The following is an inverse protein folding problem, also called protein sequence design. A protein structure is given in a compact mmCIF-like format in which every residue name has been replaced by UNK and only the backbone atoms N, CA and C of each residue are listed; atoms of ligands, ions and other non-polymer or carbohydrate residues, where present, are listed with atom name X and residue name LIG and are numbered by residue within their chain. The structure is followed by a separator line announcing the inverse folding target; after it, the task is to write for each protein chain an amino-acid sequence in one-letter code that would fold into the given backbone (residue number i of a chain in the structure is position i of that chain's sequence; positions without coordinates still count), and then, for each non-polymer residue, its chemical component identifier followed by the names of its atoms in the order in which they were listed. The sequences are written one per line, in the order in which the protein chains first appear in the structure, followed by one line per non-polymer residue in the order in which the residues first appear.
data_IF_207616548243
#
_entry.id   IF_207616548243
#
_cell.length_a   1.000
_cell.length_b   1.000
_cell.length_c   1.000
_cell.angle_alpha   90.00
_cell.angle_beta   90.00
_cell.angle_gamma   90.00
#
_symmetry.space_group_name_H-M   'P 1'
#
loop_
_entity.id
_entity.type
_entity.pdbx_description
1 polymer ?
#
# COMPACT_ATOMS: atom_id res chain seq x y z
N UNK A 1 0.37 17.41 -3.78
CA UNK A 1 0.71 16.21 -2.88
C UNK A 1 -0.40 15.44 -2.68
N UNK A 2 -0.87 14.31 -3.18
CA UNK A 2 -1.81 13.15 -3.58
C UNK A 2 -1.78 12.61 -1.71
N UNK A 3 -3.36 12.20 -1.36
CA UNK A 3 -3.12 10.87 0.08
C UNK A 3 -4.02 9.84 -0.50
N UNK A 4 -4.16 9.09 -0.13
CA UNK A 4 -4.72 7.82 -0.39
C UNK A 4 -4.93 7.25 1.04
N UNK A 5 -6.50 6.70 1.37
CA UNK A 5 -6.83 6.27 2.26
C UNK A 5 -7.51 4.94 2.49
N UNK A 6 -6.76 3.35 2.63
CA UNK A 6 -6.96 2.43 2.51
C UNK A 6 -6.31 1.48 3.96
N UNK A 7 -6.84 0.32 3.54
CA UNK A 7 -6.15 -0.87 4.29
C UNK A 7 -4.86 -1.53 3.48
N UNK A 8 -3.74 -0.95 4.42
CA UNK A 8 -2.47 -1.18 4.04
C UNK A 8 -1.98 -2.13 4.57
N UNK A 9 -1.09 -3.13 3.75
CA UNK A 9 -0.42 -4.37 4.48
C UNK A 9 0.93 -4.08 3.86
N UNK A 10 1.83 -4.36 5.47
CA UNK A 10 3.53 -4.45 5.06
C UNK A 10 3.83 -5.55 4.73
N UNK A 11 4.57 -5.70 4.02
CA UNK A 11 4.72 -7.27 3.59
C UNK A 11 6.53 -7.43 3.22
N UNK A 12 7.16 -8.71 4.15
CA UNK A 12 8.42 -8.77 3.90
C UNK A 12 8.52 -9.85 2.91
N UNK A 13 9.54 -9.57 1.58
CA UNK A 13 9.97 -10.72 0.74
C UNK A 13 11.53 -10.67 0.98
N UNK A 14 11.72 -11.99 1.15
CA UNK A 14 13.23 -12.58 0.92
C UNK A 14 13.39 -12.92 -0.25
N UNK A 15 14.54 -12.64 -0.92
CA UNK A 15 15.08 -13.19 -2.74
C UNK A 15 16.47 -13.00 -2.63
N UNK A 16 17.18 -14.02 -4.03
CA UNK A 16 18.51 -13.66 -4.04
C UNK A 16 18.75 -12.36 -4.72
N UNK A 17 19.75 -11.42 -4.04
CA UNK A 17 19.70 -10.03 -5.26
C UNK A 17 21.49 -10.13 -5.47
N UNK A 18 21.54 -9.74 -6.65
CA UNK A 18 22.84 -9.83 -7.12
C UNK A 18 23.60 -8.10 -7.09
N UNK A 19 24.47 -8.19 -6.29
CA UNK A 19 25.04 -6.93 -5.81
C UNK A 19 25.87 -6.40 -6.52
N UNK A 20 26.50 -5.15 -6.67
CA UNK A 20 26.93 -4.63 -7.57
C UNK A 20 28.78 -5.19 -7.97
N UNK A 21 28.94 -5.78 -6.72
CA UNK A 21 30.34 -6.90 -6.78
C UNK A 21 30.20 -7.73 -7.75
N UNK A 22 28.73 -8.14 -8.05
CA UNK A 22 28.47 -10.11 -8.82
C UNK A 22 28.29 -10.88 -7.80
N UNK A 23 28.33 -10.43 -6.51
CA UNK A 23 27.49 -11.61 -5.34
C UNK A 23 26.45 -11.57 -5.38
N UNK A 24 25.75 -12.94 -5.19
CA UNK A 24 24.32 -13.15 -4.82
C UNK A 24 24.47 -13.13 -3.12
N UNK A 25 23.31 -12.62 -2.99
CA UNK A 25 23.42 -12.10 -1.22
C UNK A 25 21.59 -12.32 -1.33
N UNK A 26 21.35 -12.94 -0.46
CA UNK A 26 19.57 -13.09 0.49
C UNK A 26 19.89 -11.89 0.96
N UNK A 27 18.91 -10.96 0.77
CA UNK A 27 18.05 -9.67 1.35
C UNK A 27 16.64 -9.91 1.52
N UNK A 28 16.36 -9.32 2.53
CA UNK A 28 14.54 -9.03 3.09
C UNK A 28 14.65 -7.50 2.68
N UNK A 29 13.44 -7.37 1.75
CA UNK A 29 12.49 -6.04 1.72
C UNK A 29 11.39 -5.77 1.82
N UNK A 30 11.25 -4.72 2.54
CA UNK A 30 10.02 -4.48 2.88
C UNK A 30 8.76 -3.86 2.02
N UNK A 31 7.93 -4.11 1.59
CA UNK A 31 7.29 -3.35 0.74
C UNK A 31 6.03 -3.19 1.32
N UNK A 32 4.83 -1.81 0.62
CA UNK A 32 3.79 -1.88 1.39
C UNK A 32 2.40 -2.37 0.36
N UNK A 33 1.78 -2.88 0.73
CA UNK A 33 0.54 -3.05 -0.62
C UNK A 33 -0.74 -2.97 0.29
N UNK A 34 -1.54 -2.47 -0.93
CA UNK A 34 -3.02 -1.76 -0.76
C UNK A 34 -3.59 -3.45 -0.89
N UNK A 35 -4.77 -4.03 0.04
CA UNK A 35 -5.29 -5.13 0.00
C UNK A 35 -6.36 -5.06 1.07
N UNK A 36 -7.67 -5.60 0.44
CA UNK A 36 -8.90 -6.38 1.84
C UNK A 36 -8.48 -7.14 2.44
N UNK A 37 -7.54 -7.97 2.86
CA UNK A 37 -7.37 -9.27 3.02
C UNK A 37 -5.52 -9.66 2.91
N UNK A 38 -5.26 -10.74 3.97
CA UNK A 38 -4.19 -10.87 4.54
C UNK A 38 -3.41 -12.13 3.07
N UNK A 39 -4.88 -13.04 2.61
CA UNK A 39 -4.73 -13.38 0.96
C UNK A 39 -4.79 -12.91 -0.51
N UNK A 40 -5.49 -12.12 -0.15
CA UNK A 40 -4.77 -10.83 -1.32
C UNK A 40 -3.65 -9.73 -1.25
N UNK A 41 -3.36 -9.27 0.01
CA UNK A 41 -1.98 -8.60 0.25
C UNK A 41 -0.92 -10.03 -0.25
N UNK A 42 -1.00 -11.17 0.17
CA UNK A 42 0.18 -12.10 -0.40
C UNK A 42 0.02 -11.75 -1.95
N UNK A 43 -1.33 -12.98 -2.18
CA UNK A 43 -1.38 -12.71 -4.27
C UNK A 43 -0.97 -11.15 -4.79
N UNK A 44 -0.89 -10.27 -4.01
CA UNK A 44 -0.75 -9.00 -4.68
C UNK A 44 0.87 -8.81 -4.92
N UNK A 45 1.61 -8.89 -3.75
CA UNK A 45 2.64 -8.64 -3.31
C UNK A 45 3.91 -9.79 -4.56
N UNK A 46 3.10 -11.23 -4.70
CA UNK A 46 3.75 -11.86 -5.38
C UNK A 46 3.98 -11.68 -6.96
N UNK A 47 3.03 -11.45 -7.35
CA UNK A 47 2.42 -10.57 -8.25
C UNK A 47 3.56 -9.77 -9.27
N UNK A 48 3.39 -8.64 -8.27
CA UNK A 48 4.14 -7.10 -8.10
C UNK A 48 5.70 -7.29 -8.23
N UNK A 49 6.07 -8.37 -7.16
CA UNK A 49 7.14 -8.51 -7.27
C UNK A 49 8.05 -10.04 -8.31
N UNK A 50 7.08 -10.82 -9.04
CA UNK A 50 7.78 -11.69 -9.71
C UNK A 50 7.90 -11.12 -11.06
N UNK A 51 7.44 -9.48 -11.26
CA UNK A 51 7.96 -8.92 -12.36
C UNK A 51 9.22 -8.16 -12.28
N UNK A 52 9.69 -8.14 -11.44
CA UNK A 52 10.74 -7.84 -10.86
C UNK A 52 12.71 -8.38 -10.77
N UNK A 53 11.66 -9.90 -9.90
CA UNK A 53 12.71 -10.73 -8.95
C UNK A 53 12.56 -11.56 -10.11
N UNK A 54 13.92 -12.35 -10.92
CA UNK A 54 14.40 -13.12 -11.97
C UNK A 54 15.09 -14.06 -10.03
N UNK A 55 14.05 -15.54 -10.16
CA UNK A 55 14.21 -16.54 -9.69
C UNK A 55 12.95 -16.59 -8.49
N UNK A 56 13.57 -17.25 -8.00
CA UNK A 56 12.74 -17.66 -6.49
C UNK A 56 12.86 -16.74 -5.29
N UNK A 57 12.03 -16.43 -5.03
CA UNK A 57 11.14 -15.51 -3.92
C UNK A 57 10.62 -16.31 -2.51
N UNK A 58 10.41 -15.71 -1.39
CA UNK A 58 9.17 -16.11 -0.80
C UNK A 58 8.94 -14.78 0.27
N UNK A 59 7.61 -15.21 0.72
CA UNK A 59 6.70 -14.37 1.83
C UNK A 59 7.36 -14.14 2.82
N UNK A 60 8.00 -13.79 3.74
CA UNK A 60 8.55 -13.84 5.32
C UNK A 60 7.27 -13.56 6.20
N UNK A 61 6.42 -12.60 5.66
CA UNK A 61 6.19 -12.08 6.80
C UNK A 61 4.95 -11.06 6.07
N UNK A 62 3.64 -10.92 7.01
CA UNK A 62 2.38 -9.69 6.30
C UNK A 62 1.72 -9.60 7.60
N UNK A 63 2.03 -8.00 7.46
CA UNK A 63 1.38 -7.52 8.70
C UNK A 63 0.21 -6.43 8.22
N UNK A 64 -0.95 -6.22 9.09
CA UNK A 64 -1.92 -4.85 8.68
C UNK A 64 -0.90 -3.75 9.04
N UNK A 65 -0.68 -2.98 8.43
CA UNK A 65 -0.32 -1.71 8.62
C UNK A 65 -0.83 -0.81 9.72
N UNK A 66 -0.46 0.02 10.44
CA UNK A 66 -0.86 1.18 11.70
C UNK A 66 -1.47 2.37 11.21
N UNK A 67 -0.99 2.28 10.07
CA UNK A 67 -1.53 3.70 9.27
C UNK A 67 -2.61 3.26 8.35
N UNK A 68 -3.14 4.29 7.98
CA UNK A 68 -4.97 3.74 6.93
C UNK A 68 -4.53 5.01 5.88
N UNK A 69 -3.85 6.26 6.28
CA UNK A 69 -3.68 7.00 5.31
C UNK A 69 -2.22 7.02 4.50
N UNK A 70 -1.83 7.03 3.14
CA UNK A 70 -0.16 7.75 2.79
C UNK A 70 -0.42 8.94 1.91
N UNK A 71 0.51 9.85 2.17
CA UNK A 71 0.67 11.17 1.53
C UNK A 71 1.82 10.51 0.58
N UNK A 72 1.26 10.75 -0.88
CA UNK A 72 2.45 10.82 -1.64
C UNK A 72 3.04 11.70 -2.44
N UNK A 73 4.24 12.05 -2.77
CA UNK A 73 4.85 13.29 -2.90
C UNK A 73 5.32 13.16 -4.54
N UNK A 74 4.85 14.47 -5.01
CA UNK A 74 4.65 14.63 -6.85
C UNK A 74 6.35 14.72 -6.78
N UNK A 75 7.17 14.70 -6.32
CA UNK A 75 8.61 15.23 -6.52
C UNK A 75 9.39 14.21 -6.96
N UNK A 76 10.42 13.99 -8.17
CA UNK A 76 10.90 13.02 -8.54
C UNK A 76 12.05 12.83 -7.67
N UNK A 77 12.34 13.81 -6.60
CA UNK A 77 13.42 13.27 -5.75
C UNK A 77 13.22 12.57 -4.66
N UNK A 78 11.48 12.41 -4.49
CA UNK A 78 11.13 11.08 -3.13
C UNK A 78 11.23 9.89 -3.32
N UNK A 79 12.20 9.69 -2.97
CA UNK A 79 12.94 8.20 -2.53
C UNK A 79 12.90 7.27 -1.24
N UNK A 80 12.00 8.03 0.06
CA UNK A 80 12.05 7.38 1.60
C UNK A 80 10.36 7.82 1.44
N UNK A 81 10.33 6.64 2.35
CA UNK A 81 8.80 6.38 3.13
C UNK A 81 9.34 7.20 4.87
N UNK A 82 8.36 7.76 5.45
CA UNK A 82 8.81 8.15 6.76
C UNK A 82 7.08 7.80 7.57
N UNK A 83 7.55 7.04 8.21
CA UNK A 83 6.26 6.39 9.00
C UNK A 83 5.93 7.77 10.32
N UNK A 84 5.45 8.42 10.20
CA UNK A 84 4.85 9.44 11.28
C UNK A 84 3.37 9.59 11.95
N UNK A 85 3.53 9.69 13.52
CA UNK A 85 2.27 10.07 14.19
C UNK A 85 1.98 11.08 14.77
N UNK A 86 1.22 11.72 14.51
CA UNK A 86 0.22 12.52 14.67
C UNK A 86 -0.38 12.13 16.11
N UNK A 87 -0.62 13.24 17.07
CA UNK A 87 -1.46 13.57 18.17
C UNK A 87 -2.48 14.63 17.36
N UNK A 88 -3.77 14.39 17.14
CA UNK A 88 -4.73 15.33 17.24
C UNK A 88 -5.06 15.70 18.80
N UNK A 89 -5.72 17.16 19.03
CA UNK A 89 -6.01 17.58 20.30
C UNK A 89 -7.51 18.15 19.47
N UNK A 90 -8.27 17.37 20.42
CA UNK A 90 -10.28 18.01 20.38
C UNK A 90 -10.35 18.10 21.50
N UNK A 91 -11.59 18.54 22.24
CA UNK A 91 -12.03 18.80 23.53
C UNK A 91 -13.62 18.07 22.82
N UNK A 92 -13.69 17.25 24.31
CA UNK A 92 -14.47 16.81 24.63
C UNK A 92 -15.72 17.65 25.28
N UNK A 93 -16.98 17.29 24.24
CA UNK A 93 -17.98 17.90 24.40
C UNK A 93 -18.91 17.56 25.83
N UNK A 94 -18.41 16.52 26.26
CA UNK A 94 -19.51 16.36 27.32
C UNK A 94 -18.60 16.82 28.72
N UNK A 95 -17.16 16.83 28.63
CA UNK A 95 -16.21 17.10 29.85
C UNK A 95 -15.07 18.24 29.62
N UNK A 96 -15.00 19.11 28.52
CA UNK A 96 -14.80 20.23 28.31
C UNK A 96 -13.20 20.54 28.55
N UNK A 97 -12.61 18.90 28.80
CA UNK A 97 -11.12 18.57 28.48
C UNK A 97 -10.73 18.03 27.40
N UNK A 98 -9.49 18.37 27.42
CA UNK A 98 -8.73 17.97 25.61
C UNK A 98 -8.51 16.45 26.01
N UNK A 99 -8.48 15.85 24.91
CA UNK A 99 -8.59 14.64 24.21
C UNK A 99 -7.91 14.56 23.26
N UNK A 100 -6.98 13.28 23.46
CA UNK A 100 -5.85 13.12 22.44
C UNK A 100 -5.55 12.23 22.00
N UNK A 101 -6.03 12.02 20.53
CA UNK A 101 -5.94 10.91 19.10
C UNK A 101 -5.10 10.48 18.85
N UNK A 102 -4.19 9.22 18.57
CA UNK A 102 -3.34 9.07 17.78
C UNK A 102 -3.50 8.55 16.59
N UNK A 103 -2.59 9.15 15.24
CA UNK A 103 -2.72 8.76 13.75
C UNK A 103 -1.73 8.68 13.54
N UNK A 104 -1.68 7.30 12.83
CA UNK A 104 -0.49 7.02 11.87
C UNK A 104 -0.13 7.07 10.58
N UNK A 105 0.21 8.32 9.66
CA UNK A 105 0.47 7.82 8.28
C UNK A 105 1.62 8.05 7.94
N UNK A 106 2.06 7.20 6.83
CA UNK A 106 2.85 7.03 5.55
C UNK A 106 3.18 8.41 4.67
N UNK A 107 4.14 8.68 5.06
CA UNK A 107 4.79 9.88 4.05
C UNK A 107 6.01 9.59 2.99
N UNK A 108 6.17 9.60 2.03
CA UNK A 108 6.36 9.77 0.60
C UNK A 108 7.54 11.26 0.52
N UNK A 109 8.67 11.22 0.77
CA UNK A 109 9.92 12.34 0.73
C UNK A 109 11.13 12.25 0.70
N UNK A 110 11.93 13.31 -0.14
CA UNK A 110 13.10 12.85 -0.11
C UNK A 110 14.51 13.25 1.25
N UNK A 111 13.41 13.78 1.89
CA UNK A 111 13.95 14.12 3.57
C UNK A 111 13.24 14.54 4.51
N UNK A 112 13.98 14.36 6.60
CA UNK A 112 12.92 14.27 6.69
C UNK A 112 12.13 15.68 7.02
N UNK A 113 12.38 16.51 6.92
CA UNK A 113 12.63 18.01 6.69
C UNK A 113 11.18 18.25 5.72
N UNK A 114 11.90 17.67 4.01
CA UNK A 114 10.62 17.93 3.17
C UNK A 114 9.17 16.64 3.57
N UNK A 115 9.38 15.69 4.42
CA UNK A 115 8.20 14.87 4.70
C UNK A 115 7.16 15.93 6.05
N UNK A 116 8.39 16.11 6.50
CA UNK A 116 7.58 17.00 7.95
C UNK A 116 6.60 18.47 7.54
N UNK A 117 7.33 19.18 6.28
CA UNK A 117 6.75 20.36 5.55
C UNK A 117 5.34 19.63 4.45
N UNK A 118 5.24 18.45 4.37
CA UNK A 118 4.33 17.80 3.63
C UNK A 118 3.60 17.25 4.88
N UNK A 119 3.04 16.81 5.70
CA UNK A 119 2.68 17.09 6.68
C UNK A 119 1.88 18.23 7.24
N UNK A 120 2.79 19.35 7.04
CA UNK A 120 1.87 20.52 7.74
C UNK A 120 0.85 21.81 6.42
N UNK A 121 2.10 21.20 5.19
CA UNK A 121 0.70 21.15 3.85
C UNK A 121 -0.63 20.60 3.68
N UNK A 122 -0.86 19.52 4.40
CA UNK A 122 -2.15 18.43 4.29
C UNK A 122 -2.53 18.88 5.46
N UNK A 123 -2.16 19.08 6.62
CA UNK A 123 -2.64 19.69 7.90
C UNK A 123 -3.58 20.99 8.24
N UNK A 124 -2.44 21.99 7.66
CA UNK A 124 -2.72 23.23 7.52
C UNK A 124 -3.95 23.57 7.16
N UNK A 125 -4.40 22.73 6.29
CA UNK A 125 -5.57 22.94 5.15
C UNK A 125 -6.82 22.67 6.59
N UNK A 126 -6.59 22.06 6.97
CA UNK A 126 -7.85 21.33 8.29
C UNK A 126 -7.30 22.58 9.16
N UNK A 127 -8.92 22.81 10.20
CA UNK A 127 -8.92 23.62 11.55
C UNK A 127 -9.15 22.56 12.78
N UNK A 128 -8.05 21.87 12.52
CA UNK A 128 -7.68 20.91 13.54
C UNK A 128 -6.59 21.02 14.32
N UNK A 129 -6.62 21.10 15.24
CA UNK A 129 -5.25 21.10 16.33
C UNK A 129 -4.71 20.08 16.12
N UNK A 130 -3.15 19.89 15.90
CA UNK A 130 -2.37 18.73 15.94
C UNK A 130 -0.86 19.26 16.46
N UNK A 131 0.01 17.76 16.64
CA UNK A 131 1.42 17.71 17.30
C UNK A 131 2.03 16.48 16.99
N UNK A 132 3.23 16.28 15.79
CA UNK A 132 3.59 15.39 15.41
C UNK A 132 4.45 14.86 16.57
N UNK A 133 3.98 13.97 17.46
CA UNK A 133 4.51 13.03 18.06
C UNK A 133 5.81 12.39 17.97
N UNK A 134 5.46 11.83 17.03
CA UNK A 134 7.35 11.65 16.20
C UNK A 134 7.00 11.13 14.44
N UNK A 135 8.27 10.99 14.27
CA UNK A 135 8.27 10.85 12.60
C UNK A 135 9.82 9.76 12.59
N UNK A 136 9.82 8.96 11.55
CA UNK A 136 11.31 8.10 11.55
C UNK A 136 11.56 7.79 9.90
N UNK A 137 12.86 8.13 9.24
CA UNK A 137 12.58 6.74 8.16
C UNK A 137 12.29 5.79 8.25
N UNK A 138 11.78 4.82 7.45
CA UNK A 138 11.13 3.33 7.06
C UNK A 138 12.31 2.73 6.58
N UNK A 139 12.60 1.41 6.48
CA UNK A 139 12.91 0.57 5.43
C UNK A 139 12.09 0.21 3.67
N UNK A 140 11.06 0.62 4.10
CA UNK A 140 10.04 0.17 2.76
C UNK A 140 10.49 0.70 1.66
N UNK A 141 10.53 -0.22 0.90
CA UNK A 141 11.14 -0.14 -0.38
C UNK A 141 10.40 0.72 -1.68
N UNK A 142 8.92 -0.23 -1.71
CA UNK A 142 7.78 0.99 -2.26
C UNK A 142 6.51 0.34 -1.89
N UNK A 143 5.42 1.22 -2.47
CA UNK A 143 4.18 1.40 -2.02
C UNK A 143 3.38 0.83 -3.52
N UNK A 144 2.70 -0.62 -3.22
CA UNK A 144 1.96 -0.84 -4.49
C UNK A 144 0.29 -0.70 -3.95
N UNK A 145 -0.28 0.41 -4.81
CA UNK A 145 -1.72 0.54 -4.64
C UNK A 145 -2.21 -0.57 -5.62
N UNK A 146 -3.75 -0.54 -4.70
CA UNK A 146 -4.54 -1.91 -5.55
C UNK A 146 -4.89 -1.83 -7.06
N UNK A 147 -4.55 -2.66 -7.70
CA UNK A 147 -4.86 -2.37 -8.95
C UNK A 147 -6.43 -3.19 -9.62
N UNK A 148 -7.28 -1.88 -9.10
CA UNK A 148 -8.69 -2.37 -9.75
C UNK A 148 -9.01 -3.32 -11.29
N UNK A 149 -7.59 -2.86 -11.89
CA UNK A 149 -7.37 -3.92 -13.26
C UNK A 149 -7.19 -5.16 -13.63
N UNK A 150 -7.37 -5.75 -12.37
CA UNK A 150 -7.20 -7.22 -12.61
C UNK A 150 -8.51 -7.66 -12.78
N UNK A 151 -8.89 -7.58 -14.22
CA UNK A 151 -10.19 -8.42 -15.07
C UNK A 151 -10.68 -9.54 -13.74
N UNK A 152 -11.59 -9.45 -13.60
CA UNK A 152 -12.74 -10.60 -13.40
C UNK A 152 -12.78 -11.03 -14.79
N UNK A 153 -12.15 -12.12 -15.52
CA UNK A 153 -12.99 -13.09 -16.39
C UNK A 153 -14.48 -12.56 -16.50
N UNK A 154 -14.96 -12.14 -17.08
CA UNK A 154 -16.34 -12.08 -17.24
C UNK A 154 -16.59 -13.47 -17.97
N UNK A 155 -17.23 -14.12 -16.74
CA UNK A 155 -18.09 -15.42 -16.61
C UNK A 155 -18.95 -15.23 -17.40
N UNK A 156 -19.09 -15.76 -18.71
CA UNK A 156 -20.22 -15.29 -19.56
C UNK A 156 -20.99 -16.54 -18.96
N UNK A 157 -22.33 -15.57 -18.21
CA UNK A 157 -22.99 -15.85 -17.34
C UNK A 157 -24.38 -16.82 -18.30
N UNK A 158 -24.03 -17.35 -19.18
CA UNK A 158 -24.84 -18.17 -20.19
C UNK A 158 -24.61 -20.37 -19.97
N UNK A 159 -25.89 -19.92 -19.83
CA UNK A 159 -25.90 -21.54 -18.98
C UNK A 159 -25.46 -22.40 -20.13
N UNK A 160 -25.51 -23.81 -20.00
CA UNK A 160 -24.70 -24.65 -20.89
C UNK A 160 -25.21 -25.24 -21.88
N UNK A 161 -26.11 -25.44 -21.43
CA UNK A 161 -27.77 -25.75 -22.67
C UNK A 161 -28.02 -24.85 -23.14
N UNK A 162 -27.78 -23.63 -23.45
CA UNK A 162 -27.60 -22.61 -24.42
C UNK A 162 -27.06 -22.41 -25.93
N UNK A 163 -25.52 -22.64 -25.33
CA UNK A 163 -24.84 -23.60 -26.20
C UNK A 163 -24.99 -25.03 -27.05
N UNK A 164 -25.55 -25.71 -26.61
CA UNK A 164 -26.32 -27.04 -26.60
C UNK A 164 -27.01 -27.32 -28.18
N UNK A 165 -28.04 -26.39 -27.93
CA UNK A 165 -29.50 -25.72 -28.55
C UNK A 165 -28.31 -24.84 -29.91
N UNK A 166 -27.97 -24.22 -30.13
CA UNK A 166 -27.13 -23.57 -31.25
C UNK A 166 -26.75 -25.10 -32.31
N UNK A 167 -26.08 -25.80 -31.51
CA UNK A 167 -25.26 -26.69 -32.73
C UNK A 167 -26.34 -27.77 -33.19
N UNK A 168 -27.30 -27.95 -32.58
CA UNK A 168 -28.81 -28.50 -33.16
C UNK A 168 -29.35 -28.34 -34.22
N UNK A 169 -29.26 -27.06 -33.81
CA UNK A 169 -29.93 -26.13 -35.47
C UNK A 169 -29.43 -26.10 -36.68
N UNK A 170 -28.03 -26.20 -36.41
CA UNK A 170 -26.97 -25.70 -37.53
C UNK A 170 -26.88 -27.45 -38.20
N UNK A 171 -26.97 -28.31 -37.08
CA UNK A 171 -26.94 -29.99 -38.02
C UNK A 171 -28.11 -29.93 -38.80
N UNK A 172 -29.50 -29.64 -38.75
CA UNK A 172 -30.42 -29.55 -39.50
C UNK A 172 -30.98 -28.89 -40.57
N UNK A 173 -29.70 -27.85 -40.91
CA UNK A 173 -29.71 -27.33 -42.32
C UNK A 173 -28.84 -27.89 -43.50
#
# INVERSE_FOLDING_TARGET
MRSRTSTWFECKIRYEKTMEDGSQKKVTELYVVDALSFTEAEASIIEEMSSYISGEFEVKDIKKAAYGEIFFSDSPSADRWYKTKLQFITIDDKTEKEKKSNVNYLVHGSTLPGAVKSIDEVMGGTMIDYVIASIAETQIMDVFEHNQMLKKPEVDDKPEYEQDGQKAEEALQ
#
